data_IF_698291369972
#
_entry.id   IF_698291369972
#
_cell.length_a   1.000
_cell.length_b   1.000
_cell.length_c   1.000
_cell.angle_alpha   90.00
_cell.angle_beta   90.00
_cell.angle_gamma   90.00
#
_symmetry.space_group_name_H-M   'P 1'
#
loop_
_entity.id
_entity.type
_entity.pdbx_description
1 polymer ?
#
# COMPACT_ATOMS: atom_id res chain seq x y z
N UNK A 1 -81.98 17.41 48.58
CA UNK A 1 -82.39 17.17 50.03
C UNK A 1 -81.22 16.79 50.82
N UNK A 2 -80.78 17.90 51.96
CA UNK A 2 -80.08 18.21 53.21
C UNK A 2 -78.73 17.84 52.88
N UNK A 3 -78.28 18.91 53.29
CA UNK A 3 -77.65 19.84 54.64
C UNK A 3 -77.16 19.22 56.16
N UNK A 4 -76.08 19.70 55.77
CA UNK A 4 -75.12 19.13 57.73
C UNK A 4 -73.87 19.92 57.52
N UNK A 5 -73.95 21.70 57.69
CA UNK A 5 -73.26 22.27 58.96
C UNK A 5 -71.72 21.34 59.62
N UNK A 6 -70.86 22.57 59.19
CA UNK A 6 -70.08 23.14 60.47
C UNK A 6 -69.41 21.91 61.34
N UNK A 7 -68.33 22.36 61.89
CA UNK A 7 -67.63 23.18 62.67
C UNK A 7 -66.24 23.33 62.75
N UNK A 8 -65.35 24.60 62.47
CA UNK A 8 -64.15 24.87 62.41
C UNK A 8 -63.46 25.35 64.63
N UNK A 9 -62.22 24.53 63.93
CA UNK A 9 -61.29 24.71 65.32
C UNK A 9 -59.89 25.70 64.87
N UNK A 10 -60.15 26.50 64.78
CA UNK A 10 -58.54 27.31 65.08
C UNK A 10 -57.93 26.88 65.93
N UNK A 11 -56.61 26.18 65.76
CA UNK A 11 -55.66 25.95 66.84
C UNK A 11 -54.38 26.62 66.52
N UNK A 12 -53.71 28.07 66.38
CA UNK A 12 -52.87 28.56 66.75
C UNK A 12 -51.90 27.88 67.51
N UNK A 13 -51.11 26.66 66.93
CA UNK A 13 -50.06 26.52 67.87
C UNK A 13 -48.69 27.47 67.57
N UNK A 14 -48.33 28.20 68.23
CA UNK A 14 -47.26 29.13 68.52
C UNK A 14 -45.85 28.32 68.56
N UNK A 15 -45.35 28.30 67.30
CA UNK A 15 -44.35 27.09 67.20
C UNK A 15 -43.20 27.94 68.29
N UNK A 16 -42.65 26.68 69.23
CA UNK A 16 -41.28 27.27 70.13
C UNK A 16 -40.56 28.06 69.68
N UNK A 17 -39.77 29.01 69.97
CA UNK A 17 -38.70 29.56 69.69
C UNK A 17 -37.28 28.60 69.12
N UNK A 18 -36.98 27.45 70.80
CA UNK A 18 -36.11 26.27 69.92
C UNK A 18 -36.30 25.59 68.99
N UNK A 19 -37.74 25.15 68.52
CA UNK A 19 -37.73 24.91 67.13
C UNK A 19 -37.48 25.47 65.73
N UNK A 20 -37.53 26.85 65.51
CA UNK A 20 -36.87 27.82 65.05
C UNK A 20 -35.00 27.63 64.79
N UNK A 21 -34.89 27.73 65.96
CA UNK A 21 -33.53 27.65 66.41
C UNK A 21 -32.94 26.45 65.32
N UNK A 22 -33.33 24.93 65.85
CA UNK A 22 -33.21 23.73 65.22
C UNK A 22 -33.59 23.74 63.38
N UNK A 23 -34.20 24.74 63.19
CA UNK A 23 -34.94 24.51 61.74
C UNK A 23 -33.95 25.43 60.89
N UNK A 24 -33.65 26.25 61.63
CA UNK A 24 -32.83 27.52 60.76
C UNK A 24 -31.07 26.98 60.98
N UNK A 25 -30.94 25.96 61.85
CA UNK A 25 -29.47 25.52 61.62
C UNK A 25 -29.56 23.72 60.55
N UNK A 26 -30.59 23.37 60.47
CA UNK A 26 -30.53 22.32 59.75
C UNK A 26 -30.94 23.05 57.99
N UNK A 27 -30.45 24.06 57.41
CA UNK A 27 -31.05 25.17 56.37
C UNK A 27 -29.88 25.37 56.42
N UNK A 28 -28.76 25.71 57.12
CA UNK A 28 -27.46 26.76 57.11
C UNK A 28 -26.70 25.16 56.78
N UNK A 29 -26.85 23.62 57.79
CA UNK A 29 -26.15 22.88 56.94
C UNK A 29 -26.21 22.34 56.04
N UNK A 30 -27.62 22.36 55.11
CA UNK A 30 -27.97 22.06 53.60
C UNK A 30 -27.54 22.76 52.72
N UNK A 31 -27.66 24.28 53.35
CA UNK A 31 -26.55 24.97 52.00
C UNK A 31 -25.07 24.74 52.09
N UNK A 32 -24.80 24.51 53.21
CA UNK A 32 -23.20 24.28 53.21
C UNK A 32 -22.88 22.87 52.52
N UNK A 33 -23.96 22.14 52.63
CA UNK A 33 -23.95 20.40 51.84
C UNK A 33 -23.76 21.03 50.23
N UNK A 34 -24.84 21.37 49.84
CA UNK A 34 -25.04 21.71 48.79
C UNK A 34 -23.80 22.72 47.80
N UNK A 35 -22.88 23.98 48.36
CA UNK A 35 -21.96 24.51 48.61
C UNK A 35 -20.70 23.28 48.34
N UNK A 36 -20.43 22.64 49.10
CA UNK A 36 -19.74 21.35 49.28
C UNK A 36 -19.86 20.64 47.97
N UNK A 37 -20.56 20.26 48.28
CA UNK A 37 -21.22 19.52 46.86
C UNK A 37 -20.96 20.04 45.47
N UNK A 38 -21.36 21.18 45.44
CA UNK A 38 -20.89 22.09 43.81
C UNK A 38 -19.55 22.00 43.56
N UNK A 39 -18.90 22.27 44.66
CA UNK A 39 -17.26 22.45 44.60
C UNK A 39 -16.43 21.11 43.95
N UNK A 40 -17.14 20.26 44.98
CA UNK A 40 -16.86 19.16 44.64
C UNK A 40 -16.86 18.37 43.43
N UNK A 41 -18.24 18.84 42.70
CA UNK A 41 -18.64 18.61 40.89
C UNK A 41 -17.80 19.27 40.20
N UNK A 42 -17.58 20.72 40.59
CA UNK A 42 -16.47 21.14 39.91
C UNK A 42 -14.90 21.22 39.71
N UNK A 43 -14.73 20.98 40.70
CA UNK A 43 -13.08 20.02 40.93
C UNK A 43 -12.91 18.71 40.21
N UNK A 44 -13.88 18.23 40.36
CA UNK A 44 -13.81 16.91 39.53
C UNK A 44 -14.41 16.88 38.26
N UNK A 45 -15.17 18.04 37.73
CA UNK A 45 -15.26 18.04 36.25
C UNK A 45 -13.65 18.42 35.87
N UNK A 46 -12.91 19.74 36.79
CA UNK A 46 -11.72 20.51 36.36
C UNK A 46 -10.59 18.93 36.59
N UNK A 47 -11.11 18.13 37.05
CA UNK A 47 -9.83 16.92 36.80
C UNK A 47 -9.76 16.07 36.04
N UNK A 48 -11.41 15.51 35.73
CA UNK A 48 -11.99 14.67 34.42
C UNK A 48 -11.40 15.68 32.96
N UNK A 49 -11.12 17.08 33.00
CA UNK A 49 -11.09 17.42 31.60
C UNK A 49 -9.31 17.37 31.41
N UNK A 50 -8.31 17.04 32.61
CA UNK A 50 -7.02 16.98 32.58
C UNK A 50 -6.24 15.80 31.78
N UNK A 51 -7.13 14.24 31.72
CA UNK A 51 -6.42 13.36 31.42
C UNK A 51 -6.68 13.06 30.14
N UNK A 52 -5.94 14.30 28.79
CA UNK A 52 -5.71 13.71 28.05
C UNK A 52 -3.91 14.22 27.45
N UNK A 53 -2.86 13.00 27.63
CA UNK A 53 -1.68 13.34 27.77
C UNK A 53 -1.80 14.53 26.34
N UNK A 54 -0.69 15.46 26.80
CA UNK A 54 0.18 16.36 25.75
C UNK A 54 0.10 15.13 24.04
N UNK A 55 -0.28 16.15 23.08
CA UNK A 55 0.16 15.31 22.20
C UNK A 55 1.34 15.67 21.67
N UNK A 56 1.85 13.68 21.20
CA UNK A 56 3.18 13.48 20.63
C UNK A 56 3.68 13.84 19.63
N UNK A 57 4.57 14.61 19.33
CA UNK A 57 5.16 14.96 17.68
C UNK A 57 5.30 13.35 17.07
N UNK A 58 4.81 13.42 15.79
CA UNK A 58 4.63 12.44 14.66
C UNK A 58 6.39 12.26 14.47
N UNK A 59 7.25 13.12 14.91
CA UNK A 59 8.94 12.56 15.02
C UNK A 59 9.55 11.62 15.88
N UNK A 60 8.70 12.07 17.10
CA UNK A 60 8.83 11.70 18.83
C UNK A 60 8.44 10.07 18.74
N UNK A 61 7.14 10.01 18.41
CA UNK A 61 6.54 8.77 18.24
C UNK A 61 7.12 7.63 17.54
N UNK A 62 7.96 7.83 16.20
CA UNK A 62 8.59 7.39 15.32
C UNK A 62 10.02 7.51 14.84
N UNK A 63 10.90 7.75 15.97
CA UNK A 63 12.44 8.39 15.76
C UNK A 63 13.18 7.23 14.80
N UNK A 64 13.71 7.87 13.74
CA UNK A 64 14.18 7.80 12.66
C UNK A 64 14.01 6.67 11.57
N UNK A 65 12.66 6.86 11.50
CA UNK A 65 11.84 7.12 10.68
C UNK A 65 11.45 7.91 9.32
N UNK A 66 12.08 7.38 8.60
CA UNK A 66 11.70 8.36 7.01
C UNK A 66 10.62 8.56 6.64
N UNK A 67 9.59 8.00 6.56
CA UNK A 67 8.18 7.53 6.50
C UNK A 67 7.37 8.02 6.76
N UNK A 68 7.50 8.89 8.53
CA UNK A 68 6.77 9.23 8.97
C UNK A 68 6.37 10.64 8.83
N UNK A 69 7.37 11.60 8.20
CA UNK A 69 6.95 12.69 7.89
C UNK A 69 6.86 13.20 6.12
N UNK A 70 6.68 13.79 5.76
CA UNK A 70 6.52 14.16 4.16
C UNK A 70 7.98 14.56 3.82
N UNK A 71 8.49 14.58 3.12
CA UNK A 71 9.88 15.24 2.30
C UNK A 71 9.84 16.77 2.73
N UNK A 72 10.25 17.75 3.29
CA UNK A 72 9.99 19.01 2.99
C UNK A 72 11.10 19.57 2.22
N UNK A 73 10.47 20.35 1.34
CA UNK A 73 11.12 21.04 0.51
C UNK A 73 11.20 22.64 0.42
N UNK A 74 12.85 22.91 0.55
CA UNK A 74 12.29 24.42 0.79
C UNK A 74 11.58 25.25 -0.27
N UNK A 75 12.26 26.19 -1.35
CA UNK A 75 11.97 27.44 -2.05
C UNK A 75 12.77 26.66 -3.44
N UNK A 76 12.54 27.18 -4.37
CA UNK A 76 12.83 27.11 -6.13
C UNK A 76 14.30 26.93 -5.74
N UNK A 77 14.70 26.12 -6.91
CA UNK A 77 15.76 25.67 -6.75
C UNK A 77 16.55 26.53 -8.33
N UNK A 78 17.73 27.75 -8.25
CA UNK A 78 17.99 28.80 -9.59
C UNK A 78 18.52 27.48 -10.68
N UNK A 79 17.46 28.05 -12.00
CA UNK A 79 17.59 27.42 -13.15
C UNK A 79 16.62 26.23 -13.25
N UNK A 80 15.82 26.43 -12.53
CA UNK A 80 14.50 25.35 -12.31
C UNK A 80 13.54 26.07 -12.42
N UNK A 81 12.00 26.25 -13.00
CA UNK A 81 11.06 26.99 -12.81
C UNK A 81 9.54 26.76 -11.92
N UNK A 82 10.05 25.04 -11.49
CA UNK A 82 9.09 24.12 -10.56
C UNK A 82 9.62 23.21 -10.29
N UNK A 83 9.28 22.23 -8.98
CA UNK A 83 9.82 21.08 -8.70
C UNK A 83 8.96 19.95 -9.23
N UNK A 84 7.27 20.53 -10.05
CA UNK A 84 6.68 19.31 -10.54
C UNK A 84 7.59 18.28 -11.10
N UNK A 85 7.36 16.78 -11.75
CA UNK A 85 7.45 16.11 -12.84
C UNK A 85 7.38 16.54 -14.08
N UNK A 86 6.70 17.66 -14.41
CA UNK A 86 6.07 18.35 -15.37
C UNK A 86 7.14 19.15 -15.87
N UNK A 87 7.65 19.81 -14.86
CA UNK A 87 8.72 21.10 -15.07
C UNK A 87 9.94 20.44 -15.47
N UNK A 88 10.31 19.37 -14.60
CA UNK A 88 11.23 18.43 -14.62
C UNK A 88 11.42 17.62 -16.11
N UNK A 89 10.08 17.81 -16.40
CA UNK A 89 9.96 17.18 -18.27
C UNK A 89 10.11 17.87 -18.93
N UNK A 90 10.28 19.30 -18.79
CA UNK A 90 10.41 20.52 -20.10
C UNK A 90 12.11 20.27 -20.36
N UNK A 91 12.53 19.53 -19.48
CA UNK A 91 14.03 19.80 -20.15
C UNK A 91 14.31 17.88 -20.41
N UNK A 92 13.88 17.44 -19.55
CA UNK A 92 14.28 15.66 -19.20
C UNK A 92 13.20 14.89 -19.45
N UNK A 93 12.48 14.96 -21.28
CA UNK A 93 11.34 14.65 -22.09
C UNK A 93 11.49 13.03 -21.70
N UNK A 94 12.26 12.68 -22.30
CA UNK A 94 12.53 11.03 -22.60
C UNK A 94 12.12 10.48 -20.46
N UNK A 95 12.73 11.17 -19.66
CA UNK A 95 12.51 10.04 -18.10
C UNK A 95 11.34 10.07 -17.92
N UNK A 96 10.58 11.81 -18.36
CA UNK A 96 9.42 12.25 -17.93
C UNK A 96 8.23 11.13 -18.54
N UNK A 97 8.77 10.75 -19.41
CA UNK A 97 7.50 10.24 -20.53
C UNK A 97 7.72 8.73 -20.12
N UNK A 98 8.78 7.82 -19.57
CA UNK A 98 8.90 7.13 -18.87
C UNK A 98 8.37 6.92 -17.68
N UNK A 99 8.37 7.97 -16.52
CA UNK A 99 8.13 8.24 -15.34
C UNK A 99 6.77 7.54 -15.25
N UNK A 100 5.99 8.80 -16.21
CA UNK A 100 4.62 9.01 -16.12
C UNK A 100 3.76 7.26 -16.41
N UNK A 101 4.09 6.67 -17.17
CA UNK A 101 3.21 5.18 -17.25
C UNK A 101 3.68 4.49 -16.46
N UNK A 102 4.71 4.83 -14.85
CA UNK A 102 5.38 3.67 -13.92
C UNK A 102 4.15 3.49 -12.74
N UNK A 103 4.39 2.91 -11.85
CA UNK A 103 3.43 2.62 -10.97
C UNK A 103 3.78 3.90 -9.90
N UNK A 104 4.91 4.35 -9.50
CA UNK A 104 5.36 5.44 -8.70
C UNK A 104 4.45 7.00 -9.42
N UNK A 105 4.38 7.15 -10.77
CA UNK A 105 3.56 8.22 -11.33
C UNK A 105 2.13 8.17 -10.68
N UNK A 106 1.28 6.67 -10.80
CA UNK A 106 0.10 6.39 -10.35
C UNK A 106 -0.22 5.75 -9.24
N UNK A 107 0.41 6.53 -8.23
CA UNK A 107 0.44 5.83 -6.81
C UNK A 107 -0.17 6.23 -6.05
N UNK A 108 -0.47 7.23 -6.00
CA UNK A 108 -1.53 8.55 -5.78
C UNK A 108 -2.94 7.86 -6.52
N UNK A 109 -3.28 8.05 -6.99
CA UNK A 109 -4.42 7.28 -8.26
C UNK A 109 -4.80 6.25 -8.10
N UNK A 110 -4.32 5.13 -7.80
CA UNK A 110 -4.35 3.93 -7.82
C UNK A 110 -5.51 3.32 -6.94
N UNK A 111 -6.57 2.90 -8.07
CA UNK A 111 -7.97 2.08 -7.40
C UNK A 111 -7.93 1.54 -6.30
N UNK A 112 -6.96 0.48 -5.85
CA UNK A 112 -7.12 -0.67 -4.75
C UNK A 112 -6.54 0.55 -3.51
N UNK A 113 -5.50 1.65 -3.68
CA UNK A 113 -5.10 2.48 -3.02
C UNK A 113 -5.89 3.77 -1.99
N UNK A 114 -6.76 3.84 -3.47
CA UNK A 114 -8.13 4.84 -3.26
C UNK A 114 -8.97 4.30 -2.48
N UNK A 115 -9.66 3.24 -2.20
CA UNK A 115 -10.45 2.23 -1.82
C UNK A 115 -9.68 2.09 -0.21
N UNK A 116 -8.57 1.41 -0.28
CA UNK A 116 -7.94 2.00 1.03
C UNK A 116 -7.93 3.68 2.00
N UNK A 117 -7.88 4.63 1.41
CA UNK A 117 -7.94 5.71 1.91
C UNK A 117 -9.07 6.23 2.53
N UNK A 118 -10.33 5.55 1.43
CA UNK A 118 -11.50 5.63 1.48
C UNK A 118 -12.30 4.76 3.27
N UNK A 119 -11.17 3.99 3.35
CA UNK A 119 -11.89 3.59 4.76
C UNK A 119 -12.34 4.35 5.64
N UNK A 120 -13.07 4.12 6.71
CA UNK A 120 -13.11 4.96 7.73
C UNK A 120 -12.12 5.10 8.69
N UNK A 121 -11.31 4.21 9.19
CA UNK A 121 -10.35 3.99 9.98
C UNK A 121 -8.81 3.93 9.09
N UNK A 122 -8.55 4.76 8.40
CA UNK A 122 -7.56 4.70 7.63
C UNK A 122 -6.78 5.76 7.91
N UNK A 123 -5.48 5.70 8.68
CA UNK A 123 -4.79 6.72 8.96
C UNK A 123 -4.16 7.12 7.73
N UNK A 124 -4.99 7.75 6.86
CA UNK A 124 -4.52 8.54 5.93
C UNK A 124 -3.34 9.37 5.59
N UNK A 125 -2.95 9.99 6.77
CA UNK A 125 -1.91 10.64 6.44
C UNK A 125 -0.77 9.96 6.45
N UNK A 126 -0.46 8.54 6.89
CA UNK A 126 0.55 8.19 6.93
C UNK A 126 0.71 7.49 5.74
N UNK A 127 -0.45 7.04 4.68
CA UNK A 127 -0.18 6.03 3.81
C UNK A 127 0.30 7.05 2.78
N UNK A 128 -0.07 8.62 3.04
CA UNK A 128 0.01 9.23 2.10
C UNK A 128 2.08 9.34 2.05
N UNK A 129 2.43 9.18 2.94
CA UNK A 129 3.85 9.58 3.20
C UNK A 129 4.86 9.07 2.06
N UNK A 130 3.99 7.52 1.44
CA UNK A 130 5.10 6.62 0.58
C UNK A 130 4.15 7.04 -0.85
N UNK A 131 2.94 7.37 -0.64
CA UNK A 131 2.12 7.39 -2.25
C UNK A 131 2.24 8.96 -2.42
N UNK A 132 2.09 10.12 -1.90
CA UNK A 132 2.38 11.20 -2.53
C UNK A 132 3.79 11.77 -1.48
N UNK A 133 4.84 11.96 -1.38
CA UNK A 133 6.01 11.84 0.02
C UNK A 133 6.49 13.64 -0.13
N UNK A 134 6.04 14.29 -1.03
CA UNK A 134 6.37 15.39 -0.98
C UNK A 134 5.78 16.50 0.12
N UNK A 135 6.08 17.28 0.63
CA UNK A 135 5.25 18.38 1.95
C UNK A 135 4.07 18.98 0.50
N UNK A 136 4.54 19.48 -0.85
CA UNK A 136 3.68 20.35 -1.60
C UNK A 136 2.57 19.45 -2.18
N UNK A 137 2.71 18.22 -1.68
CA UNK A 137 1.83 17.31 -2.59
C UNK A 137 0.28 17.12 -1.16
N UNK A 138 0.88 17.52 -0.18
CA UNK A 138 0.06 17.69 1.15
C UNK A 138 -1.26 18.53 1.18
N UNK A 139 -2.14 18.22 1.39
CA UNK A 139 -3.33 19.43 1.51
C UNK A 139 -3.18 19.70 2.95
N UNK A 140 -2.99 18.71 3.96
CA UNK A 140 -2.85 18.81 5.58
C UNK A 140 -1.32 17.65 5.73
N UNK A 141 -0.95 18.29 6.91
CA UNK A 141 0.61 17.79 7.46
C UNK A 141 0.48 17.36 8.98
N UNK A 142 0.39 15.72 9.43
CA UNK A 142 0.22 15.97 10.96
C UNK A 142 1.33 15.90 11.38
N UNK A 143 1.20 16.63 12.19
CA UNK A 143 2.46 17.12 13.27
C UNK A 143 2.79 16.45 14.85
N UNK A 144 1.23 16.29 15.26
CA UNK A 144 1.43 15.44 16.45
C UNK A 144 0.32 14.67 16.80
N UNK A 145 0.16 13.54 17.67
CA UNK A 145 -0.63 12.42 17.80
C UNK A 145 -1.27 12.34 18.93
N UNK A 146 -2.48 12.44 19.23
CA UNK A 146 -3.70 12.70 20.08
C UNK A 146 -3.28 11.52 20.74
N UNK A 147 -2.83 11.25 22.07
CA UNK A 147 -2.57 10.14 22.80
C UNK A 147 -1.76 8.90 21.88
N UNK A 148 -0.77 9.64 21.28
CA UNK A 148 0.00 8.43 20.64
C UNK A 148 -0.59 8.35 19.40
N UNK A 149 -1.78 8.11 18.94
CA UNK A 149 -2.50 7.34 18.19
C UNK A 149 -2.34 7.64 17.12
N UNK A 150 -2.16 7.01 16.06
CA UNK A 150 -1.76 7.07 14.58
C UNK A 150 -3.61 7.54 13.76
N UNK A 151 -4.30 7.04 14.64
CA UNK A 151 -5.70 7.40 13.84
C UNK A 151 -6.32 8.26 14.50
N UNK A 152 -5.71 9.01 15.02
CA UNK A 152 -5.74 10.80 15.98
C UNK A 152 -4.79 11.68 15.46
N UNK A 153 -4.70 12.26 14.34
CA UNK A 153 -3.40 12.63 14.05
C UNK A 153 -3.61 14.47 14.31
N UNK A 154 -2.93 15.38 14.64
CA UNK A 154 -3.16 16.83 14.68
C UNK A 154 -2.64 17.14 13.39
N UNK A 155 -3.79 17.38 12.58
CA UNK A 155 -3.78 17.79 10.96
C UNK A 155 -3.48 19.78 10.76
N UNK A 156 -2.71 20.03 10.54
CA UNK A 156 -1.93 21.43 9.79
C UNK A 156 -2.50 21.27 8.64
N UNK A 157 -3.24 22.77 8.27
CA UNK A 157 -3.40 23.25 6.67
C UNK A 157 -1.70 23.78 6.35
N UNK A 158 -1.90 23.24 4.87
CA UNK A 158 -0.03 23.24 4.30
C UNK A 158 -0.28 24.88 3.43
N UNK A 159 0.10 25.49 3.19
CA UNK A 159 -0.12 26.87 2.17
C UNK A 159 0.38 27.24 1.11
N UNK A 160 1.63 25.78 0.99
CA UNK A 160 2.36 25.43 0.08
C UNK A 160 1.99 24.32 -1.11
N UNK A 161 0.80 24.06 -0.50
CA UNK A 161 -0.24 22.75 -1.28
C UNK A 161 -0.34 22.96 -2.79
N UNK A 162 -0.22 22.39 -3.36
CA UNK A 162 -0.54 22.07 -5.36
C UNK A 162 -1.07 21.31 -5.42
N UNK A 163 -2.53 21.67 -5.90
CA UNK A 163 -3.49 20.20 -5.95
C UNK A 163 -3.72 19.29 -7.41
N UNK A 164 -2.20 20.30 -8.24
CA UNK A 164 -1.80 19.44 -9.43
C UNK A 164 -0.58 18.72 -9.40
N UNK A 165 -0.05 19.21 -8.22
CA UNK A 165 1.51 17.88 -7.75
C UNK A 165 1.24 16.68 -6.94
N UNK A 166 -0.27 16.79 -6.30
CA UNK A 166 -0.89 16.28 -5.47
C UNK A 166 -0.90 15.10 -6.36
N UNK A 167 -1.35 15.01 -7.53
CA UNK A 167 -1.93 14.09 -8.47
C UNK A 167 -0.62 13.20 -9.07
N UNK A 168 0.54 13.70 -8.83
CA UNK A 168 2.05 13.29 -9.57
C UNK A 168 2.69 12.11 -8.64
N UNK A 169 1.88 11.39 -7.72
CA UNK A 169 2.33 10.39 -7.21
C UNK A 169 3.43 10.24 -6.46
N UNK A 170 4.52 9.82 -6.68
CA UNK A 170 5.73 9.31 -6.27
C UNK A 170 6.21 9.88 -7.30
N UNK A 171 6.91 11.39 -7.09
CA UNK A 171 7.25 12.20 -8.66
C UNK A 171 8.76 12.49 -8.48
N UNK A 172 9.78 13.23 -9.25
CA UNK A 172 10.89 13.04 -9.55
C UNK A 172 11.68 13.75 -8.09
N UNK A 173 10.95 14.93 -7.72
CA UNK A 173 11.46 15.34 -6.53
C UNK A 173 11.95 13.92 -5.14
N UNK A 174 10.86 13.17 -5.28
CA UNK A 174 11.18 12.46 -3.87
C UNK A 174 12.41 11.36 -4.25
N UNK A 175 12.94 11.51 -5.29
CA UNK A 175 14.31 11.10 -5.21
C UNK A 175 15.56 11.79 -5.30
N UNK A 176 15.44 13.09 -6.30
CA UNK A 176 15.93 13.45 -6.72
C UNK A 176 16.10 14.98 -5.68
N UNK A 177 15.28 15.10 -5.25
CA UNK A 177 15.37 16.45 -4.11
C UNK A 177 15.84 15.94 -2.80
N UNK A 178 16.02 16.90 -1.90
CA UNK A 178 16.58 17.01 -0.53
C UNK A 178 16.67 18.41 0.48
N UNK A 179 16.35 19.26 1.07
CA UNK A 179 16.66 19.77 1.75
C UNK A 179 18.11 19.77 2.26
N UNK A 180 19.11 20.53 2.50
CA UNK A 180 19.77 20.65 3.63
C UNK A 180 20.16 21.22 4.96
N UNK A 181 20.90 21.64 5.41
CA UNK A 181 20.95 21.05 6.65
C UNK A 181 20.20 23.06 7.10
N UNK A 182 20.19 24.08 5.90
CA UNK A 182 19.66 25.47 6.05
C UNK A 182 18.10 25.35 5.56
N UNK A 183 17.88 23.99 5.37
CA UNK A 183 16.47 24.31 4.61
C UNK A 183 16.13 24.48 3.36
N UNK A 184 17.03 24.71 2.44
CA UNK A 184 17.31 24.75 0.71
C UNK A 184 17.24 23.39 0.53
N UNK A 185 16.13 23.83 -0.44
CA UNK A 185 15.97 22.85 -1.44
C UNK A 185 17.14 22.50 -2.49
N UNK A 186 17.83 21.49 -2.94
CA UNK A 186 19.06 20.71 -3.50
C UNK A 186 18.65 19.62 -4.44
N UNK A 187 19.19 19.46 -5.34
CA UNK A 187 18.83 18.83 -6.36
C UNK A 187 20.15 17.72 -6.11
N UNK A 188 20.13 16.44 -5.92
CA UNK A 188 20.86 15.59 -6.25
C UNK A 188 20.95 14.64 -7.16
N UNK A 189 21.88 14.25 -7.81
CA UNK A 189 22.18 13.35 -9.01
C UNK A 189 23.41 12.04 -8.72
N UNK A 190 23.18 11.24 -9.61
CA UNK A 190 24.46 10.06 -9.91
C UNK A 190 25.78 10.70 -10.39
N UNK A 191 25.67 11.54 -11.02
CA UNK A 191 26.79 12.32 -11.49
C UNK A 191 27.02 14.06 -11.27
N UNK A 192 28.03 14.61 -10.99
CA UNK A 192 28.55 16.18 -11.04
C UNK A 192 28.39 16.71 -12.35
N UNK A 193 27.61 16.34 -13.55
CA UNK A 193 27.26 17.03 -14.84
C UNK A 193 27.10 18.63 -14.83
N UNK A 194 27.44 19.01 -15.44
CA UNK A 194 26.95 20.56 -15.74
C UNK A 194 25.97 20.56 -16.25
N UNK A 195 24.71 21.71 -15.59
CA UNK A 195 23.48 21.68 -16.13
C UNK A 195 23.52 22.86 -15.44
N UNK A 196 22.34 24.39 -16.03
CA UNK A 196 21.99 24.75 -15.82
C UNK A 196 20.92 24.88 -14.63
N UNK A 197 21.17 23.96 -13.90
CA UNK A 197 21.08 23.87 -12.08
C UNK A 197 22.07 23.24 -11.25
N UNK A 198 22.24 23.49 -10.47
CA UNK A 198 23.28 23.38 -9.87
C UNK A 198 22.88 21.30 -9.19
N UNK A 199 23.47 20.57 -9.04
CA UNK A 199 23.40 19.21 -8.59
C UNK A 199 24.59 18.52 -7.84
N UNK A 200 24.54 18.28 -6.86
CA UNK A 200 25.26 17.48 -5.84
C UNK A 200 25.36 15.81 -6.13
N UNK A 201 26.48 15.97 -6.21
CA UNK A 201 26.52 14.07 -6.42
C UNK A 201 26.16 13.45 -5.14
N UNK A 202 25.49 12.67 -5.57
CA UNK A 202 25.11 11.90 -4.18
C UNK A 202 24.75 10.28 -4.24
N UNK A 203 25.08 9.80 -5.19
CA UNK A 203 24.31 8.24 -5.51
C UNK A 203 23.69 7.55 -4.73
N UNK A 204 24.43 7.42 -3.65
CA UNK A 204 24.38 6.82 -2.16
C UNK A 204 23.22 6.61 -1.55
N UNK A 205 22.34 8.59 -1.43
CA UNK A 205 21.07 9.00 -0.98
C UNK A 205 20.42 8.88 -1.76
N UNK A 206 20.13 8.56 -3.51
CA UNK A 206 19.36 8.09 -4.33
C UNK A 206 18.95 6.53 -4.05
N UNK A 207 20.05 6.00 -4.20
CA UNK A 207 19.60 4.39 -4.26
C UNK A 207 19.02 4.20 -2.93
N UNK A 208 19.27 4.68 -1.88
CA UNK A 208 18.50 4.73 -0.26
C UNK A 208 17.03 5.14 0.03
N UNK A 209 16.70 5.60 -0.87
CA UNK A 209 15.25 6.37 -0.96
C UNK A 209 14.64 4.78 -1.39
N UNK A 210 15.22 3.86 -1.85
CA UNK A 210 13.99 2.68 -2.42
C UNK A 210 13.68 2.26 -0.51
N UNK A 211 14.56 2.02 0.03
CA UNK A 211 14.14 1.40 1.30
C UNK A 211 13.60 2.52 2.25
N UNK A 212 13.14 3.89 2.24
CA UNK A 212 12.19 4.83 2.72
C UNK A 212 10.71 3.94 2.63
N UNK A 213 10.05 3.62 1.84
CA UNK A 213 9.15 3.21 0.94
C UNK A 213 9.04 1.49 1.08
N UNK A 214 9.87 1.05 0.89
CA UNK A 214 10.02 -0.54 0.31
C UNK A 214 10.37 -1.35 1.36
N UNK A 215 11.14 -0.71 2.57
CA UNK A 215 11.25 -1.53 3.76
C UNK A 215 11.00 -1.00 4.88
N UNK A 216 9.16 -1.21 4.95
CA UNK A 216 8.92 -1.25 6.23
C UNK A 216 7.93 -1.96 7.27
N UNK A 217 7.74 -2.46 8.26
CA UNK A 217 7.27 -3.11 8.71
C UNK A 217 6.48 -2.70 10.23
N UNK A 218 5.40 -2.42 9.93
CA UNK A 218 4.62 -1.71 11.27
C UNK A 218 3.08 -1.83 11.40
N UNK A 219 3.17 -2.58 12.49
CA UNK A 219 1.42 -2.87 13.25
C UNK A 219 1.05 -1.30 13.85
N UNK A 220 -0.19 -1.42 13.26
CA UNK A 220 -1.02 0.11 13.13
C UNK A 220 -1.92 -0.27 14.28
N UNK A 221 -2.24 -1.23 14.21
CA UNK A 221 -3.24 -1.61 15.36
C UNK A 221 -3.20 -2.83 15.05
N UNK A 222 -4.58 -3.67 15.59
CA UNK A 222 -4.65 -5.25 16.00
C UNK A 222 -4.75 -5.81 14.85
N UNK A 223 -5.67 -4.95 13.72
CA UNK A 223 -6.16 -5.40 12.21
C UNK A 223 -5.56 -4.85 11.24
N UNK A 224 -4.73 -3.59 11.51
CA UNK A 224 -3.71 -3.12 9.99
C UNK A 224 -2.39 -2.92 10.54
N UNK A 225 -1.50 -3.54 9.56
CA UNK A 225 0.18 -3.88 9.24
C UNK A 225 0.63 -3.22 8.40
N UNK A 226 1.08 -1.96 8.28
CA UNK A 226 2.21 -1.61 7.12
C UNK A 226 3.33 -2.82 6.99
N UNK A 227 3.28 -3.73 5.71
CA UNK A 227 4.73 -4.85 5.95
C UNK A 227 5.18 -4.84 4.82
N UNK A 228 6.04 -4.32 4.13
CA UNK A 228 7.08 -4.39 3.38
C UNK A 228 8.52 -4.85 4.09
N UNK A 229 9.40 -6.01 3.58
CA UNK A 229 10.36 -6.36 3.67
C UNK A 229 11.66 -6.51 2.72
N UNK A 230 10.64 -5.52 1.65
CA UNK A 230 12.06 -6.13 0.52
C UNK A 230 13.26 -5.61 0.34
N UNK A 231 13.73 -4.96 1.13
CA UNK A 231 15.06 -4.12 1.76
C UNK A 231 15.77 -5.11 2.19
N UNK A 232 15.04 -5.36 3.42
CA UNK A 232 15.61 -6.62 4.06
C UNK A 232 15.89 -8.16 3.80
N UNK A 233 14.83 -8.32 2.91
CA UNK A 233 14.91 -9.42 1.72
C UNK A 233 16.26 -9.52 0.65
N UNK A 234 16.50 -7.89 0.14
CA UNK A 234 17.32 -7.58 -0.83
C UNK A 234 18.64 -8.06 0.13
N UNK A 235 19.00 -7.45 1.42
CA UNK A 235 20.25 -8.22 2.04
C UNK A 235 20.61 -9.08 2.65
N UNK A 236 19.68 -10.08 2.36
CA UNK A 236 20.02 -11.68 2.42
C UNK A 236 20.21 -12.22 1.17
N UNK A 237 20.02 -11.35 -0.35
CA UNK A 237 19.92 -12.09 -1.36
C UNK A 237 21.28 -12.49 -1.75
N UNK A 238 21.59 -13.37 -2.70
CA UNK A 238 22.61 -13.90 -3.56
C UNK A 238 23.21 -12.89 -4.36
N UNK A 239 22.14 -11.73 -4.84
CA UNK A 239 23.02 -10.55 -5.76
C UNK A 239 23.33 -9.27 -4.89
N UNK A 240 23.09 -9.05 -3.52
CA UNK A 240 23.79 -8.30 -2.42
C UNK A 240 25.17 -8.64 -2.03
N UNK A 241 25.80 -7.45 -2.08
CA UNK A 241 25.66 -5.91 -2.39
C UNK A 241 26.04 -5.72 -4.19
N UNK A 242 26.16 -6.99 -5.14
CA UNK A 242 27.08 -6.81 -7.03
C UNK A 242 25.81 -5.72 -7.21
N UNK A 243 24.32 -6.25 -7.21
CA UNK A 243 23.76 -5.30 -7.84
C UNK A 243 22.34 -4.89 -6.90
N UNK A 244 21.54 -3.91 -7.49
CA UNK A 244 21.10 -2.77 -6.68
C UNK A 244 19.48 -2.79 -7.11
N UNK A 245 18.82 -1.82 -6.05
CA UNK A 245 16.89 -1.85 -6.71
C UNK A 245 17.59 -1.11 -8.41
N UNK A 246 18.08 -0.28 -8.49
CA UNK A 246 18.44 0.78 -9.77
C UNK A 246 18.82 -0.39 -11.00
N UNK A 247 19.88 -1.13 -10.97
CA UNK A 247 20.56 -1.86 -11.52
C UNK A 247 19.31 -2.66 -12.22
N UNK A 248 18.23 -3.41 -11.44
CA UNK A 248 17.41 -3.84 -11.74
C UNK A 248 15.88 -3.96 -12.02
N UNK A 249 15.64 -2.54 -11.40
CA UNK A 249 14.31 -2.17 -11.52
C UNK A 249 14.10 -0.62 -12.88
N UNK A 250 15.71 -0.33 -13.21
CA UNK A 250 15.76 0.82 -13.63
C UNK A 250 16.87 0.78 -14.79
N UNK A 251 16.12 -0.12 -16.04
CA UNK A 251 17.76 -0.46 -16.96
C UNK A 251 18.44 0.63 -17.68
N UNK A 252 19.45 0.40 -17.67
CA UNK A 252 20.36 0.80 -18.31
C UNK A 252 20.33 1.00 -19.74
N UNK A 253 20.25 2.46 -20.22
CA UNK A 253 20.69 3.07 -21.17
C UNK A 253 21.13 4.20 -21.37
N UNK A 254 22.10 3.73 -23.05
CA UNK A 254 23.02 5.43 -23.21
C UNK A 254 22.21 5.94 -24.06
N UNK A 255 22.36 7.41 -23.66
CA UNK A 255 21.41 8.38 -24.26
C UNK A 255 21.76 10.03 -23.38
N UNK A 256 20.97 10.51 -24.69
CA UNK A 256 21.17 12.21 -24.20
C UNK A 256 20.31 12.34 -22.79
N UNK A 257 20.34 12.87 -22.10
CA UNK A 257 19.60 12.83 -20.23
C UNK A 257 18.57 14.17 -20.50
N UNK A 258 18.56 15.05 -21.51
CA UNK A 258 17.63 16.36 -21.66
C UNK A 258 17.42 16.13 -23.38
N UNK A 259 16.43 17.32 -23.72
CA UNK A 259 15.85 17.02 -25.16
C UNK A 259 17.30 17.79 -26.27
N UNK A 260 17.33 17.13 -27.73
CA UNK A 260 18.19 17.34 -28.40
C UNK A 260 18.71 18.54 -28.69
N UNK A 261 18.03 19.60 -28.48
CA UNK A 261 18.27 21.18 -28.07
C UNK A 261 19.04 21.78 -27.70
N UNK A 262 19.73 21.31 -26.44
CA UNK A 262 20.26 20.96 -25.44
C UNK A 262 21.97 20.74 -25.87
N UNK A 263 22.15 19.94 -26.89
CA UNK A 263 23.32 19.30 -27.48
C UNK A 263 24.10 18.94 -26.70
N UNK A 264 23.35 18.36 -25.63
CA UNK A 264 24.27 17.48 -24.69
C UNK A 264 24.71 15.64 -24.92
N UNK A 265 25.79 15.59 -25.04
CA UNK A 265 26.40 14.48 -25.13
C UNK A 265 25.62 13.11 -24.05
N UNK A 266 25.57 12.06 -25.30
CA UNK A 266 24.65 10.74 -24.78
C UNK A 266 26.25 10.52 -23.48
N UNK A 267 25.38 9.36 -22.78
CA UNK A 267 25.84 9.28 -21.50
C UNK A 267 24.67 7.71 -20.69
N UNK A 268 25.73 7.61 -19.95
CA UNK A 268 25.03 5.79 -19.31
C UNK A 268 23.77 6.43 -18.32
N UNK A 269 22.68 6.80 -18.38
CA UNK A 269 21.63 6.84 -17.68
C UNK A 269 20.71 5.58 -17.22
N UNK A 270 19.75 5.73 -16.98
CA UNK A 270 19.05 4.77 -16.60
C UNK A 270 17.23 4.98 -17.08
N UNK A 271 16.29 4.00 -17.15
CA UNK A 271 15.02 4.38 -17.62
C UNK A 271 14.31 4.54 -16.17
N UNK A 272 13.36 5.35 -16.64
CA UNK A 272 12.60 5.63 -15.24
C UNK A 272 11.04 5.00 -15.40
N UNK A 273 11.24 3.67 -15.98
CA UNK A 273 10.19 3.09 -15.91
C UNK A 273 9.41 2.04 -15.01
N UNK A 274 10.28 2.07 -13.84
CA UNK A 274 10.59 1.32 -12.73
C UNK A 274 9.59 -0.08 -12.83
N UNK A 275 10.24 -0.80 -14.13
CA UNK A 275 9.57 -2.56 -14.35
C UNK A 275 10.07 -3.35 -13.23
N UNK A 276 8.67 -3.99 -12.20
CA UNK A 276 8.63 -4.98 -11.61
C UNK A 276 7.76 -6.10 -11.19
N UNK A 277 7.59 -6.37 -10.42
CA UNK A 277 6.60 -7.87 -10.55
C UNK A 277 5.39 -7.03 -10.47
N UNK A 278 5.04 -6.40 -10.49
CA UNK A 278 3.61 -5.76 -10.35
C UNK A 278 2.63 -5.73 -11.69
N UNK A 279 1.59 -6.35 -10.97
CA UNK A 279 0.28 -6.13 -12.27
C UNK A 279 0.06 -4.53 -11.96
N UNK A 280 0.33 -4.03 -13.88
CA UNK A 280 0.25 -2.86 -13.55
C UNK A 280 -0.44 -1.69 -13.38
N UNK A 281 -0.52 -0.45 -13.42
CA UNK A 281 -1.68 0.21 -12.72
C UNK A 281 -2.65 0.69 -13.57
N UNK A 282 -2.14 0.80 -14.88
CA UNK A 282 -2.61 1.49 -15.79
C UNK A 282 -2.66 0.92 -17.14
N UNK A 283 -4.09 0.25 -17.63
CA UNK A 283 -4.23 -0.55 -18.77
C UNK A 283 -3.69 -0.20 -19.97
N UNK A 284 -4.12 0.85 -20.21
CA UNK A 284 -3.60 1.61 -21.66
C UNK A 284 -2.07 1.37 -21.95
N UNK A 285 -1.59 1.66 -21.11
CA UNK A 285 -0.18 2.01 -21.21
C UNK A 285 1.28 0.75 -21.04
N UNK A 286 -0.24 -0.49 -20.12
CA UNK A 286 0.97 -1.40 -20.38
C UNK A 286 1.83 -2.64 -20.80
N UNK A 287 1.11 -2.90 -22.31
CA UNK A 287 1.47 -3.19 -23.48
C UNK A 287 2.84 -2.36 -23.78
N UNK A 288 3.08 -1.16 -23.86
CA UNK A 288 4.12 -0.51 -24.56
C UNK A 288 5.14 -0.85 -23.91
N UNK A 289 5.33 -1.28 -22.25
CA UNK A 289 5.97 -1.28 -21.66
C UNK A 289 6.70 -2.56 -21.01
N UNK A 290 5.65 -3.72 -21.25
CA UNK A 290 5.96 -5.14 -21.12
C UNK A 290 6.96 -5.83 -21.57
N UNK A 291 7.43 -5.35 -22.60
CA UNK A 291 8.97 -5.87 -23.42
C UNK A 291 10.24 -5.77 -21.88
N UNK A 292 10.06 -5.43 -21.36
CA UNK A 292 11.16 -4.99 -19.94
C UNK A 292 11.04 -6.14 -18.53
N UNK A 293 9.71 -6.47 -18.22
CA UNK A 293 9.30 -7.51 -17.52
C UNK A 293 9.80 -8.85 -17.20
N UNK A 294 10.33 -8.96 -16.21
CA UNK A 294 10.71 -10.28 -15.92
C UNK A 294 9.62 -10.62 -14.33
N UNK A 295 9.60 -12.09 -14.50
CA UNK A 295 8.57 -12.18 -13.41
C UNK A 295 10.37 -12.29 -11.59
N UNK A 296 11.22 -12.61 -11.98
CA UNK A 296 11.85 -12.80 -11.37
C UNK A 296 12.40 -14.36 -11.19
N UNK A 297 11.57 -15.40 -11.45
CA UNK A 297 11.57 -16.54 -11.77
C UNK A 297 12.11 -17.22 -12.46
N UNK A 298 13.04 -18.30 -12.84
CA UNK A 298 13.29 -19.33 -13.83
C UNK A 298 12.33 -20.49 -13.59
N UNK A 299 12.15 -20.77 -14.60
CA UNK A 299 10.62 -21.84 -15.00
C UNK A 299 11.14 -23.23 -15.80
N UNK A 300 11.38 -24.18 -15.13
CA UNK A 300 11.64 -25.30 -15.83
C UNK A 300 10.41 -26.02 -16.48
N UNK A 301 10.59 -26.82 -17.30
CA UNK A 301 9.78 -27.30 -18.21
C UNK A 301 8.78 -28.07 -17.09
N UNK A 302 7.61 -27.88 -17.33
CA UNK A 302 6.31 -28.66 -16.19
C UNK A 302 6.19 -30.49 -17.12
N UNK A 303 7.15 -31.34 -15.86
CA UNK A 303 6.62 -32.78 -16.18
C UNK A 303 5.50 -33.30 -15.54
N UNK A 304 4.77 -33.94 -16.54
CA UNK A 304 3.37 -34.53 -15.81
C UNK A 304 3.36 -36.44 -16.37
N UNK A 305 3.00 -36.61 -15.72
CA UNK A 305 3.26 -38.18 -15.35
C UNK A 305 2.12 -39.32 -14.82
N UNK A 306 1.03 -39.74 -15.41
CA UNK A 306 0.47 -40.54 -14.75
C UNK A 306 1.00 -41.78 -13.68
N UNK A 307 0.05 -41.57 -12.57
CA UNK A 307 0.64 -42.35 -11.71
C UNK A 307 -0.32 -43.64 -11.39
N UNK A 308 -1.31 -43.20 -10.99
CA UNK A 308 -1.98 -44.64 -11.75
C UNK A 308 -3.57 -44.54 -12.69
N UNK A 309 -4.61 -45.11 -13.42
CA UNK A 309 -5.49 -44.95 -14.10
C UNK A 309 -5.93 -43.41 -13.89
N UNK A 310 -6.48 -42.91 -12.59
CA UNK A 310 -7.15 -41.81 -11.95
C UNK A 310 -6.19 -40.99 -11.71
N UNK A 311 -4.97 -41.06 -11.36
CA UNK A 311 -4.04 -39.90 -10.87
C UNK A 311 -3.12 -39.44 -11.65
N UNK A 312 -3.05 -38.27 -12.15
CA UNK A 312 -1.76 -37.66 -12.87
C UNK A 312 -0.94 -36.62 -11.76
N UNK A 313 -0.13 -36.66 -11.67
CA UNK A 313 1.07 -35.77 -10.93
C UNK A 313 1.89 -34.89 -12.02
N UNK A 314 1.94 -33.47 -11.76
CA UNK A 314 2.40 -32.13 -12.08
C UNK A 314 4.03 -32.36 -11.25
N UNK A 315 4.94 -31.94 -11.62
CA UNK A 315 6.09 -31.81 -11.14
C UNK A 315 6.50 -30.42 -11.59
N UNK A 316 7.05 -29.75 -11.00
CA UNK A 316 6.96 -28.13 -11.28
C UNK A 316 8.87 -27.48 -10.77
N UNK A 317 9.54 -26.83 -10.93
CA UNK A 317 10.60 -26.47 -10.68
C UNK A 317 10.69 -24.63 -10.66
N UNK A 318 10.48 -24.21 -9.91
CA UNK A 318 10.67 -22.92 -9.89
C UNK A 318 12.35 -22.43 -9.16
N UNK A 319 12.44 -21.18 -9.43
CA UNK A 319 14.28 -20.94 -9.07
C UNK A 319 13.71 -19.58 -9.19
N UNK A 320 14.12 -18.66 -7.73
CA UNK A 320 14.58 -17.15 -8.06
C UNK A 320 15.70 -16.74 -7.84
N UNK A 321 16.44 -17.01 -9.26
CA UNK A 321 17.75 -16.72 -9.80
C UNK A 321 17.90 -15.48 -10.04
N UNK A 322 16.62 -14.70 -10.23
CA UNK A 322 16.56 -13.57 -10.81
C UNK A 322 16.20 -12.28 -10.17
N UNK A 323 15.58 -12.32 -8.76
CA UNK A 323 15.10 -11.15 -7.81
C UNK A 323 16.43 -10.95 -6.82
N UNK A 324 16.48 -10.03 -6.56
CA UNK A 324 17.61 -9.99 -5.04
C UNK A 324 16.13 -9.80 -3.91
N UNK A 325 15.38 -10.88 -3.83
CA UNK A 325 14.31 -10.51 -2.88
C UNK A 325 13.84 -11.41 -2.81
N UNK A 326 12.41 -12.27 -2.22
CA UNK A 326 11.53 -13.22 -2.08
C UNK A 326 10.22 -13.11 -3.29
N UNK A 327 9.84 -13.92 -4.29
CA UNK A 327 8.93 -14.16 -5.18
C UNK A 327 7.87 -14.32 -4.61
N UNK A 328 6.66 -13.46 -4.56
CA UNK A 328 6.54 -11.83 -4.39
C UNK A 328 6.78 -11.55 -3.23
N UNK A 329 7.36 -10.00 -3.59
CA UNK A 329 7.67 -9.15 -2.42
C UNK A 329 6.75 -8.04 -2.61
N UNK A 330 6.51 -7.76 -1.27
CA UNK A 330 5.97 -5.96 -1.07
C UNK A 330 4.29 -6.55 -0.18
N UNK A 331 3.31 -6.26 -0.76
CA UNK A 331 2.46 -6.05 -0.16
C UNK A 331 1.93 -7.65 0.18
N UNK A 332 1.63 -7.71 1.41
CA UNK A 332 1.26 -9.14 2.56
C UNK A 332 -0.11 -9.78 1.30
N UNK A 333 -0.92 -8.88 0.44
CA UNK A 333 -1.91 -9.65 -0.01
C UNK A 333 -1.03 -10.53 -1.68
N UNK A 334 -0.18 -10.00 -1.94
CA UNK A 334 0.52 -10.44 -3.15
C UNK A 334 0.83 -11.82 -3.01
N UNK A 335 0.33 -12.69 -4.04
CA UNK A 335 0.23 -13.84 -3.83
C UNK A 335 0.56 -14.50 -5.15
N UNK A 336 1.62 -16.04 -5.68
CA UNK A 336 1.74 -16.55 -6.81
C UNK A 336 0.70 -17.71 -6.71
N UNK A 337 -0.49 -17.84 -7.80
CA UNK A 337 -0.92 -18.86 -7.81
C UNK A 337 -0.76 -19.90 -8.98
N UNK A 338 -0.30 -21.14 -9.06
CA UNK A 338 -0.24 -22.06 -9.72
C UNK A 338 -1.27 -23.13 -10.12
N UNK A 339 -1.76 -22.90 -10.91
CA UNK A 339 -2.93 -23.57 -11.78
C UNK A 339 -2.08 -24.81 -12.52
N UNK A 340 -3.03 -25.75 -12.02
CA UNK A 340 -2.60 -27.54 -12.51
C UNK A 340 -4.29 -27.55 -13.32
N UNK A 341 -4.11 -27.88 -14.76
CA UNK A 341 -5.88 -28.13 -15.18
C UNK A 341 -5.04 -29.37 -15.81
N UNK A 342 -6.31 -30.10 -16.02
CA UNK A 342 -6.44 -31.48 -16.60
C UNK A 342 -7.42 -30.89 -17.43
N UNK A 343 -7.59 -31.31 -18.80
CA UNK A 343 -8.51 -31.30 -19.80
C UNK A 343 -8.50 -32.93 -20.69
N UNK A 344 -10.20 -32.72 -20.98
CA UNK A 344 -10.35 -34.13 -22.15
C UNK A 344 -9.59 -33.29 -23.99
N UNK A 345 -10.03 -34.53 -24.65
CA UNK A 345 -9.57 -34.24 -25.99
C UNK A 345 -10.51 -32.70 -26.75
N UNK A 346 -11.76 -32.50 -26.08
CA UNK A 346 -12.25 -31.10 -26.34
C UNK A 346 -12.24 -30.15 -25.69
N UNK A 347 -11.27 -30.12 -24.82
CA UNK A 347 -10.68 -28.76 -23.84
C UNK A 347 -11.51 -28.58 -22.78
N UNK A 348 -11.92 -29.45 -22.59
CA UNK A 348 -13.42 -29.49 -21.32
C UNK A 348 -12.33 -29.77 -19.93
N UNK A 349 -12.51 -28.93 -19.00
CA UNK A 349 -11.80 -29.13 -17.49
C UNK A 349 -12.05 -30.43 -17.11
N UNK A 350 -11.48 -31.32 -16.73
CA UNK A 350 -11.60 -32.86 -16.09
C UNK A 350 -11.33 -33.17 -14.34
N UNK A 351 -10.18 -31.65 -14.21
CA UNK A 351 -9.64 -31.69 -12.74
C UNK A 351 -9.01 -30.56 -12.84
N UNK A 352 -9.06 -30.16 -11.44
CA UNK A 352 -7.79 -28.50 -11.10
C UNK A 352 -7.42 -28.66 -10.12
N UNK A 353 -6.37 -27.89 -10.06
CA UNK A 353 -5.38 -28.42 -8.53
C UNK A 353 -4.97 -26.89 -8.75
N UNK A 354 -5.18 -26.05 -7.51
CA UNK A 354 -4.65 -24.37 -7.59
C UNK A 354 -3.38 -24.98 -5.75
N UNK A 355 -2.07 -24.15 -6.26
CA UNK A 355 -1.09 -23.99 -5.16
C UNK A 355 -1.33 -22.30 -5.04
N UNK A 356 -1.00 -22.16 -3.49
CA UNK A 356 -0.81 -20.57 -3.37
C UNK A 356 0.46 -20.63 -2.67
N UNK A 357 1.63 -19.44 -3.36
CA UNK A 357 2.63 -18.90 -2.62
C UNK A 357 2.42 -17.70 -2.53
N UNK A 358 2.40 -17.19 -1.19
CA UNK A 358 2.78 -16.03 -0.22
C UNK A 358 2.83 -16.12 0.72
N UNK A 359 2.60 -15.03 1.10
CA UNK A 359 2.66 -14.79 3.02
C UNK A 359 1.13 -15.58 3.09
N UNK A 360 0.39 -15.87 4.46
CA UNK A 360 -0.23 -16.50 5.10
C UNK A 360 -0.25 -15.38 6.19
N UNK A 361 -1.66 -14.80 5.98
CA UNK A 361 -1.40 -14.16 7.39
C UNK A 361 -3.50 -14.17 7.99
N UNK A 362 -3.07 -14.39 9.32
CA UNK A 362 -4.28 -14.18 10.13
C UNK A 362 -4.98 -12.93 10.16
N UNK A 363 -5.80 -12.18 9.75
CA UNK A 363 -6.23 -10.69 10.05
C UNK A 363 -7.21 -10.60 10.83
N UNK A 364 -8.17 -11.29 11.96
CA UNK A 364 -9.07 -11.80 12.39
C UNK A 364 -8.56 -12.56 14.07
N UNK A 365 -8.55 -12.16 15.15
CA UNK A 365 -8.84 -11.13 15.59
C UNK A 365 -7.49 -9.98 15.53
N UNK A 366 -6.77 -10.38 15.20
CA UNK A 366 -5.51 -9.52 15.31
C UNK A 366 -4.29 -10.07 13.61
N UNK A 367 -4.10 -9.22 13.71
CA UNK A 367 -3.30 -9.75 12.35
C UNK A 367 -2.05 -10.15 12.46
N UNK A 368 -2.03 -11.33 12.11
CA UNK A 368 -0.37 -12.21 12.79
C UNK A 368 -0.18 -12.83 11.05
N UNK A 369 1.18 -12.55 11.11
CA UNK A 369 2.10 -13.69 9.99
C UNK A 369 2.18 -15.41 10.34
N UNK A 370 0.96 -15.97 9.94
CA UNK A 370 1.11 -17.94 10.55
C UNK A 370 2.14 -18.30 9.59
N UNK A 371 2.19 -18.17 8.37
CA UNK A 371 3.18 -18.63 7.63
C UNK A 371 3.61 -17.94 6.55
N UNK A 372 4.73 -18.16 5.47
CA UNK A 372 5.38 -17.58 4.35
C UNK A 372 6.10 -18.85 3.80
N UNK A 373 5.54 -19.02 2.55
CA UNK A 373 6.17 -19.91 1.89
C UNK A 373 6.48 -19.33 -0.19
N UNK A 374 6.80 -17.91 0.46
CA UNK A 374 7.55 -17.42 -1.07
C UNK A 374 8.77 -18.08 -1.26
N UNK A 375 9.26 -17.71 -2.33
CA UNK A 375 10.49 -18.62 -3.12
C UNK A 375 11.61 -17.63 -2.37
N UNK A 376 12.44 -17.72 -1.72
CA UNK A 376 13.73 -16.99 -1.54
C UNK A 376 14.49 -16.04 -2.59
N UNK A 377 15.17 -15.20 -1.96
CA UNK A 377 16.35 -15.03 -3.32
C UNK A 377 17.64 -16.16 -3.40
N UNK A 378 17.68 -16.81 -4.47
CA UNK A 378 18.51 -17.96 -4.89
C UNK A 378 17.69 -19.45 -4.56
N UNK A 379 16.73 -19.63 -3.86
CA UNK A 379 15.94 -20.88 -3.82
C UNK A 379 15.80 -21.37 -5.02
N UNK A 380 16.08 -22.59 -5.31
CA UNK A 380 15.35 -23.98 -5.81
C UNK A 380 14.79 -24.70 -5.85
N UNK A 381 12.90 -24.75 -6.25
CA UNK A 381 12.15 -25.18 -4.71
C UNK A 381 11.28 -26.29 -5.98
N UNK A 382 11.78 -27.83 -6.02
CA UNK A 382 10.28 -28.71 -6.67
C UNK A 382 8.78 -28.54 -6.08
N UNK A 383 8.25 -28.70 -6.85
CA UNK A 383 6.54 -28.37 -6.38
C UNK A 383 5.73 -29.66 -7.18
N UNK A 384 4.99 -30.23 -6.36
CA UNK A 384 4.69 -31.21 -6.75
C UNK A 384 2.90 -31.38 -6.35
N UNK A 385 2.02 -31.68 -7.32
CA UNK A 385 0.38 -31.45 -7.70
C UNK A 385 0.39 -32.70 -8.18
N UNK A 386 -0.83 -33.19 -7.35
CA UNK A 386 -1.38 -34.45 -7.75
C UNK A 386 -3.02 -33.80 -8.25
N UNK A 387 -3.47 -34.29 -9.52
CA UNK A 387 -5.14 -34.34 -9.73
C UNK A 387 -5.72 -35.73 -9.40
N UNK A 388 -7.00 -35.60 -9.66
CA UNK A 388 -7.92 -36.74 -9.67
C UNK A 388 -8.22 -36.20 -10.87
N UNK A 389 -8.32 -37.40 -11.66
CA UNK A 389 -9.46 -36.91 -12.76
C UNK A 389 -10.88 -37.69 -12.51
N UNK A 390 -11.18 -38.53 -12.09
CA UNK A 390 -12.42 -39.37 -11.45
C UNK A 390 -12.57 -40.73 -12.52
N UNK A 391 -13.33 -41.85 -12.11
CA UNK A 391 -13.63 -42.79 -12.83
C UNK A 391 -13.90 -42.62 -14.34
N UNK A 392 -12.95 -43.16 -14.90
CA UNK A 392 -13.39 -43.15 -16.36
C UNK A 392 -12.77 -41.94 -17.47
N UNK A 393 -12.39 -40.96 -16.35
CA UNK A 393 -11.78 -39.74 -17.60
C UNK A 393 -10.39 -39.70 -17.89
N UNK A 394 -10.21 -39.86 -19.32
CA UNK A 394 -9.24 -39.79 -19.68
C UNK A 394 -8.76 -38.13 -20.09
N UNK A 395 -7.99 -37.34 -19.20
CA UNK A 395 -7.16 -36.18 -19.74
C UNK A 395 -6.44 -36.43 -21.24
N UNK A 396 -6.25 -35.44 -21.71
CA UNK A 396 -5.81 -35.52 -22.89
C UNK A 396 -4.59 -34.13 -22.78
N UNK A 397 -4.61 -33.20 -22.25
CA UNK A 397 -4.05 -32.22 -21.95
C UNK A 397 -3.65 -31.70 -20.70
N UNK A 398 -2.50 -31.59 -20.00
CA UNK A 398 -1.88 -31.20 -18.78
C UNK A 398 -1.90 -29.30 -19.47
N UNK A 399 -2.47 -28.24 -18.77
CA UNK A 399 -2.29 -26.82 -18.49
C UNK A 399 -1.93 -26.35 -17.60
N UNK A 400 -0.58 -25.86 -17.20
CA UNK A 400 0.16 -25.31 -16.20
C UNK A 400 -0.23 -23.88 -16.25
N UNK A 401 -0.53 -23.24 -15.71
CA UNK A 401 -0.57 -21.80 -15.34
C UNK A 401 -0.16 -20.31 -14.18
N UNK A 402 0.78 -20.11 -14.10
CA UNK A 402 1.16 -19.57 -13.21
C UNK A 402 1.11 -17.81 -12.90
N UNK A 403 0.46 -17.60 -12.08
CA UNK A 403 -0.46 -15.80 -12.02
C UNK A 403 0.28 -15.05 -10.69
N UNK A 404 0.71 -14.12 -11.06
CA UNK A 404 0.88 -13.14 -10.16
C UNK A 404 -0.26 -12.37 -9.65
N UNK A 405 -0.84 -12.44 -8.25
CA UNK A 405 -2.42 -12.13 -7.83
C UNK A 405 -1.89 -10.44 -7.34
N UNK A 406 -2.93 -9.55 -7.63
CA UNK A 406 -2.59 -8.05 -6.66
C UNK A 406 -3.97 -7.95 -6.03
N UNK A 407 -4.70 -8.82 -6.47
CA UNK A 407 -6.43 -8.08 -6.46
C UNK A 407 -7.64 -9.41 -6.31
N UNK A 408 -7.92 -10.18 -5.20
CA UNK A 408 -8.85 -11.02 -5.46
C UNK A 408 -9.94 -10.47 -5.87
N UNK A 409 -10.80 -11.94 -6.49
CA UNK A 409 -12.17 -11.53 -6.18
C UNK A 409 -13.30 -11.35 -5.17
N UNK A 410 -12.66 -11.82 -3.69
CA UNK A 410 -13.19 -11.69 -2.40
C UNK A 410 -12.61 -10.10 -2.03
N UNK A 411 -11.26 -9.52 -2.28
CA UNK A 411 -11.34 -8.02 -2.15
C UNK A 411 -11.51 -7.15 -3.09
N UNK A 412 -11.56 -7.37 -4.73
CA UNK A 412 -13.25 -6.52 -5.68
C UNK A 412 -14.36 -6.41 -5.42
N UNK A 413 -14.90 -7.64 -4.81
CA UNK A 413 -16.43 -7.43 -4.81
C UNK A 413 -16.34 -6.50 -3.08
N UNK A 414 -15.59 -6.44 -2.16
CA UNK A 414 -15.60 -5.90 -0.92
C UNK A 414 -15.23 -3.83 -1.21
N UNK A 415 -14.45 -4.40 -2.44
CA UNK A 415 -14.11 -2.84 -3.02
C UNK A 415 -15.31 -2.18 -3.58
N UNK A 416 -16.13 -3.00 -4.56
CA UNK A 416 -17.23 -2.30 -5.16
C UNK A 416 -18.42 -2.41 -3.80
N UNK A 417 -18.31 -3.05 -2.88
CA UNK A 417 -19.46 -2.73 -1.68
C UNK A 417 -19.28 -1.23 -0.95
N UNK A 418 -17.99 -1.18 -1.11
CA UNK A 418 -17.87 0.23 0.09
C UNK A 418 -17.65 1.36 -1.44
N UNK A 419 -17.78 1.21 -2.32
CA UNK A 419 -17.03 2.04 -3.44
C UNK A 419 -18.21 3.56 -3.34
N UNK A 420 -18.94 3.52 -2.74
CA UNK A 420 -19.89 5.09 -2.20
C UNK A 420 -19.39 5.79 -0.69
N UNK A 421 -18.09 5.07 -0.65
CA UNK A 421 -17.24 5.91 0.71
C UNK A 421 -16.09 6.43 -0.09
N UNK A 422 -15.87 6.47 -1.20
CA UNK A 422 -14.67 7.62 -1.64
C UNK A 422 -15.61 8.33 -2.65
N UNK A 423 -15.05 9.52 -2.98
CA UNK A 423 -15.63 10.63 -4.00
C UNK A 423 -15.47 10.35 -5.38
N UNK A 424 -16.83 11.18 -5.60
CA UNK A 424 -17.76 10.72 -6.48
C UNK A 424 -17.58 9.60 -7.65
N UNK A 425 -15.98 10.72 -8.14
CA UNK A 425 -15.42 10.02 -9.67
C UNK A 425 -14.87 8.59 -9.38
N UNK A 426 -14.30 8.47 -8.62
CA UNK A 426 -13.35 7.18 -7.96
C UNK A 426 -14.45 5.94 -7.69
N UNK A 427 -15.43 7.01 -6.80
CA UNK A 427 -16.18 5.75 -6.59
C UNK A 427 -17.18 5.12 -7.56
N UNK A 428 -16.91 5.85 -8.87
CA UNK A 428 -17.80 5.04 -9.80
C UNK A 428 -16.87 4.24 -10.40
N UNK A 429 -15.57 4.64 -10.68
CA UNK A 429 -14.25 3.66 -10.92
C UNK A 429 -14.29 1.96 -10.53
N UNK A 430 -14.16 2.14 -8.98
CA UNK A 430 -14.75 1.61 -8.06
C UNK A 430 -15.45 0.39 -7.86
N UNK A 431 -16.74 0.86 -8.31
CA UNK A 431 -18.35 0.18 -8.78
C UNK A 431 -18.11 -1.08 -9.87
N UNK A 432 -16.58 -0.27 -11.09
CA UNK A 432 -16.35 -1.08 -12.06
C UNK A 432 -14.86 -1.56 -12.44
N UNK A 433 -14.20 -1.87 -10.69
CA UNK A 433 -13.22 -2.06 -11.12
C UNK A 433 -12.15 -2.93 -11.76
N UNK A 434 -12.85 -4.13 -12.19
CA UNK A 434 -12.78 -5.33 -12.87
C UNK A 434 -12.18 -4.50 -14.53
N UNK A 435 -13.08 -3.32 -14.84
CA UNK A 435 -12.33 -2.76 -16.03
C UNK A 435 -11.39 -1.97 -15.90
N UNK A 436 -10.77 -1.33 -14.73
CA UNK A 436 -10.06 -0.49 -15.16
C UNK A 436 -8.88 -1.21 -13.59
N UNK A 437 -8.72 -2.09 -13.29
CA UNK A 437 -7.62 -2.93 -12.41
C UNK A 437 -7.33 -4.09 -12.73
N UNK A 438 -6.48 -4.96 -13.14
CA UNK A 438 -6.15 -5.85 -13.63
C UNK A 438 -5.94 -6.83 -12.07
N UNK A 439 -6.47 -8.14 -12.25
CA UNK A 439 -6.61 -8.65 -10.64
C UNK A 439 -5.58 -9.62 -10.50
N UNK A 440 -4.79 -9.93 -11.56
CA UNK A 440 -3.44 -10.93 -11.66
C UNK A 440 -2.89 -10.97 -13.35
N UNK A 441 -1.82 -11.62 -13.39
CA UNK A 441 -0.67 -11.27 -14.07
C UNK A 441 -0.40 -12.40 -15.05
N UNK A 442 -0.98 -13.15 -15.89
CA UNK A 442 -0.01 -14.77 -16.17
C UNK A 442 1.38 -14.19 -16.67
N UNK A 443 2.51 -14.84 -15.88
CA UNK A 443 3.50 -14.57 -16.43
C UNK A 443 4.23 -15.90 -17.00
N UNK A 444 3.90 -17.41 -16.99
CA UNK A 444 3.71 -18.63 -17.43
C UNK A 444 2.05 -19.49 -17.61
N UNK A 445 2.19 -19.54 -19.22
CA UNK A 445 1.46 -20.64 -19.55
C UNK A 445 1.89 -21.56 -20.36
N UNK A 446 1.47 -22.96 -20.15
CA UNK A 446 1.82 -24.12 -21.01
C UNK A 446 0.93 -25.00 -21.14
N UNK A 447 0.65 -25.78 -22.58
CA UNK A 447 -0.01 -26.97 -22.81
C UNK A 447 0.80 -27.85 -23.19
N UNK A 448 0.46 -29.20 -22.23
CA UNK A 448 1.48 -30.13 -22.41
C UNK A 448 -0.02 -31.39 -22.76
N UNK A 449 0.39 -32.05 -24.35
CA UNK A 449 -0.10 -33.21 -24.62
C UNK A 449 0.56 -34.32 -23.70
N UNK A 450 -0.62 -35.02 -23.00
CA UNK A 450 -0.58 -35.91 -22.17
C UNK A 450 0.14 -37.43 -22.48
N UNK A 451 -0.17 -37.84 -23.44
CA UNK A 451 -0.05 -38.90 -24.74
C UNK A 451 1.52 -38.70 -25.07
N UNK A 452 1.72 -37.49 -25.76
CA UNK A 452 3.17 -37.54 -26.75
C UNK A 452 4.09 -36.40 -25.39
N UNK A 453 3.59 -36.18 -24.74
CA UNK A 453 4.67 -35.18 -23.77
C UNK A 453 4.88 -33.96 -24.63
N UNK A 454 4.38 -33.46 -25.62
CA UNK A 454 5.23 -32.07 -26.12
C UNK A 454 4.14 -31.07 -25.97
N UNK A 455 5.16 -29.87 -24.97
CA UNK A 455 4.81 -28.95 -24.61
C UNK A 455 4.84 -27.88 -25.53
N UNK A 456 3.73 -26.87 -25.18
CA UNK A 456 3.25 -25.86 -25.77
C UNK A 456 3.28 -24.53 -25.33
N UNK A 457 4.48 -23.45 -25.17
CA UNK A 457 4.36 -22.64 -24.16
C UNK A 457 3.48 -21.43 -25.05
N UNK A 458 1.79 -20.93 -24.46
CA UNK A 458 0.74 -20.50 -24.62
C UNK A 458 0.96 -18.84 -24.04
N UNK A 459 1.76 -18.49 -22.94
CA UNK A 459 2.04 -17.12 -22.14
C UNK A 459 3.43 -17.50 -21.99
N UNK A 460 4.46 -16.36 -21.87
CA UNK A 460 5.42 -16.19 -21.05
C UNK A 460 5.59 -14.64 -21.02
N UNK A 461 5.05 -14.45 -20.05
CA UNK A 461 5.19 -13.12 -19.04
C UNK A 461 4.37 -12.08 -20.01
N UNK A 462 3.15 -12.10 -20.24
CA UNK A 462 2.13 -11.36 -20.81
C UNK A 462 0.90 -11.03 -21.14
N UNK A 463 -0.46 -12.64 -20.29
CA UNK A 463 -1.37 -12.31 -20.07
C UNK A 463 -1.93 -11.24 -18.93
N UNK A 464 -2.90 -10.06 -19.33
CA UNK A 464 -3.61 -9.96 -18.01
C UNK A 464 -5.08 -10.44 -17.59
N UNK A 465 -4.95 -10.18 -16.51
CA UNK A 465 -6.87 -11.11 -16.04
C UNK A 465 -7.10 -10.01 -15.27
N UNK A 466 -8.59 -9.69 -15.82
CA UNK A 466 -9.65 -9.26 -15.13
C UNK A 466 -11.09 -10.64 -14.88
N UNK A 467 -11.81 -10.04 -13.70
CA UNK A 467 -13.22 -10.92 -13.54
C UNK A 467 -13.90 -11.02 -14.86
N UNK A 468 -13.74 -10.13 -16.31
CA UNK A 468 -13.80 -10.62 -17.56
C UNK A 468 -13.37 -10.94 -18.81
N UNK A 469 -12.08 -11.59 -18.14
CA UNK A 469 -10.78 -12.37 -19.30
C UNK A 469 -10.59 -13.87 -18.74
N UNK A 470 -11.38 -13.64 -17.58
CA UNK A 470 -11.76 -15.53 -16.86
C UNK A 470 -10.31 -15.27 -15.35
N UNK A 471 -10.66 -15.76 -14.73
CA UNK A 471 -10.50 -16.07 -13.26
C UNK A 471 -9.21 -16.49 -12.50
N UNK A 472 -8.47 -15.51 -12.34
CA UNK A 472 -7.61 -16.74 -11.25
C UNK A 472 -8.22 -17.41 -9.68
#
# INVERSE_FOLDING_TARGET
>A
MVLGKRQGLSSHRKMNRSSIYIFLNILKSWRIFWIVAGVFVTLSSFLICKNGSDPISVKDRFPGRAWTEPINLGESIPGIRGLTAKDCGGCHEDHYKEWKTSSHANAFSDLQFQAELSKPNSPQWLCLNCHIPLSGQRKQIATHLNDGDVFQPVLVSNEKFDPEWEKEGVSCGTCHLKSDSQGRTILIGPTGAKAPHSVEKNREALHARCNDCHNQDYKLNASLVCYFKTGDEYAESIHFPKADCVSCHMPSINRSVVLPSFLAEKRDSHRHTFIGGGVPKTFPLFDAQWNGYKSGLKIEEPRWSFIKNEIVRLNLILENSLAGHSVPTGDPERHLLIEAILQDADGKEVSKHISKIGQIWEWYPEAKLVGDNRIRSGEKRNIELTLNTGAGKKPTFGILRILHVRLTKENAEHIKKNSGRAPKEIGDKLKQIELHYPFANVFYESKTDLRTGKIRITSKEGLLFSSKRGNP
#
